data_IF_051762914075
#
_entry.id   IF_051762914075
#
_cell.length_a   1.000
_cell.length_b   1.000
_cell.length_c   1.000
_cell.angle_alpha   90.00
_cell.angle_beta   90.00
_cell.angle_gamma   90.00
#
_symmetry.space_group_name_H-M   'P 1'
#
loop_
_entity.id
_entity.type
_entity.pdbx_description
1 polymer ?
#
# COMPACT_ATOMS: atom_id res chain seq x y z
N UNK A 1 -1.09 -0.88 14.90
CA UNK A 1 -2.58 0.60 15.04
C UNK A 1 -3.51 0.19 14.30
N UNK A 2 -4.56 1.07 15.47
CA UNK A 2 -6.11 0.68 14.64
C UNK A 2 -6.36 2.43 14.93
N UNK A 3 -7.82 2.86 14.06
CA UNK A 3 -8.17 4.19 14.47
C UNK A 3 -9.67 3.65 15.95
N UNK A 4 -9.17 2.58 16.53
CA UNK A 4 -10.23 2.23 17.94
C UNK A 4 -9.73 3.24 19.18
N UNK A 5 -10.56 3.09 19.80
CA UNK A 5 -10.41 4.03 21.21
C UNK A 5 -9.55 3.40 22.06
N UNK A 6 -9.29 2.18 21.78
CA UNK A 6 -7.91 1.36 22.63
C UNK A 6 -6.98 1.22 21.55
N UNK A 7 -6.39 1.96 21.26
CA UNK A 7 -5.20 1.53 20.49
C UNK A 7 -4.13 2.20 21.23
N UNK A 8 -3.41 0.79 21.92
CA UNK A 8 -1.96 1.48 22.80
C UNK A 8 -1.19 1.76 22.57
N UNK A 9 -0.91 1.02 21.04
CA UNK A 9 0.24 1.07 20.30
C UNK A 9 0.96 2.54 20.48
N UNK A 10 0.15 3.81 19.86
CA UNK A 10 0.79 5.21 20.52
C UNK A 10 1.16 5.66 22.04
N UNK A 11 0.15 5.08 22.85
CA UNK A 11 0.63 4.89 24.13
C UNK A 11 2.00 4.60 24.57
N UNK A 12 2.18 3.24 24.08
CA UNK A 12 3.33 2.19 24.53
C UNK A 12 4.44 3.11 23.71
N UNK A 13 4.36 3.46 22.53
CA UNK A 13 5.54 4.23 22.07
C UNK A 13 6.08 5.37 22.76
N UNK A 14 5.01 6.02 23.14
CA UNK A 14 5.46 7.35 23.89
C UNK A 14 6.14 6.74 25.26
N UNK A 15 5.56 5.93 25.91
CA UNK A 15 5.99 5.58 27.32
C UNK A 15 7.57 5.16 27.40
N UNK A 16 8.17 4.43 26.32
CA UNK A 16 9.67 4.28 25.57
C UNK A 16 10.11 5.12 25.30
N UNK A 17 9.67 6.62 25.49
CA UNK A 17 10.61 7.91 24.65
C UNK A 17 10.44 7.86 23.30
N UNK A 18 9.31 7.15 22.64
CA UNK A 18 9.48 7.27 21.07
C UNK A 18 8.87 8.45 20.26
N UNK A 19 9.96 9.22 19.95
CA UNK A 19 9.74 10.02 18.62
C UNK A 19 8.33 9.65 17.80
N UNK A 20 7.20 9.97 17.41
CA UNK A 20 6.28 9.80 16.62
C UNK A 20 6.59 10.59 15.47
N UNK A 21 7.18 9.83 14.23
CA UNK A 21 7.15 10.83 12.76
C UNK A 21 5.90 11.00 11.96
N UNK A 22 5.41 10.01 12.33
CA UNK A 22 3.55 10.25 11.43
C UNK A 22 2.97 8.66 12.09
N UNK A 23 1.27 9.26 12.11
CA UNK A 23 0.34 8.00 12.89
C UNK A 23 -0.38 7.98 11.81
N UNK A 24 -0.53 8.50 10.89
CA UNK A 24 -1.25 8.25 9.55
C UNK A 24 -1.20 8.64 8.16
N UNK A 25 -1.34 7.84 7.01
CA UNK A 25 -1.15 7.84 5.77
C UNK A 25 -1.92 8.09 4.98
N UNK A 26 -2.23 9.63 4.01
CA UNK A 26 -3.71 9.37 3.09
C UNK A 26 -3.57 8.48 2.15
N UNK A 27 -3.63 6.94 2.56
CA UNK A 27 -3.69 5.89 1.61
C UNK A 27 -5.46 4.88 2.02
N UNK A 28 -5.44 4.04 1.04
CA UNK A 28 -6.66 3.00 1.31
C UNK A 28 -5.93 1.81 0.36
N UNK A 29 -6.17 0.52 1.53
CA UNK A 29 -6.56 0.69 2.81
C UNK A 29 -5.27 0.84 3.84
N UNK A 30 -5.19 1.73 4.88
CA UNK A 30 -3.71 1.55 5.49
C UNK A 30 -3.76 2.27 6.40
N UNK A 31 -4.85 3.90 6.45
CA UNK A 31 -4.53 4.78 6.74
C UNK A 31 -3.99 4.94 8.30
N UNK A 32 -3.96 3.73 9.27
CA UNK A 32 -3.42 3.99 10.65
C UNK A 32 -1.64 3.75 10.40
N UNK A 33 -1.63 3.72 9.27
CA UNK A 33 0.02 3.05 9.75
C UNK A 33 1.13 4.27 10.01
N UNK A 34 1.92 3.76 10.86
CA UNK A 34 2.87 4.90 11.95
C UNK A 34 4.43 4.62 11.90
N UNK A 35 4.91 5.58 12.36
CA UNK A 35 6.58 5.43 12.07
C UNK A 35 7.00 6.32 13.78
N UNK A 36 7.72 5.97 14.18
CA UNK A 36 8.04 6.38 15.59
C UNK A 36 9.80 5.65 15.47
N UNK A 37 10.68 6.62 15.96
CA UNK A 37 11.74 6.55 16.70
C UNK A 37 12.01 6.47 18.15
N UNK A 38 12.97 5.39 18.78
CA UNK A 38 13.70 4.82 19.43
C UNK A 38 15.13 5.09 20.14
N UNK A 39 15.39 5.72 20.23
CA UNK A 39 17.27 5.97 19.95
C UNK A 39 17.92 5.97 18.53
N UNK A 40 18.12 4.29 18.36
CA UNK A 40 18.76 4.05 17.28
C UNK A 40 17.58 3.19 16.20
N UNK A 41 16.86 2.82 16.96
CA UNK A 41 15.64 1.66 16.96
C UNK A 41 14.43 2.39 16.07
N UNK A 42 14.21 2.20 15.15
CA UNK A 42 12.95 2.43 14.27
C UNK A 42 11.44 1.39 14.21
N UNK A 43 10.41 2.34 14.65
CA UNK A 43 8.99 1.33 15.03
C UNK A 43 8.29 1.38 13.87
N UNK A 44 7.49 0.87 12.88
CA UNK A 44 6.55 0.85 12.19
C UNK A 44 5.53 0.02 12.94
N UNK A 45 4.66 0.72 13.07
CA UNK A 45 3.14 0.61 13.23
C UNK A 45 2.29 0.31 12.31
N UNK A 46 1.85 -1.20 11.91
CA UNK A 46 0.98 -1.77 11.13
C UNK A 46 -0.45 -1.75 11.70
N UNK A 47 -0.99 -1.03 10.35
CA UNK A 47 -2.47 -1.83 10.74
C UNK A 47 -3.09 -2.78 11.01
N UNK A 48 -3.89 -3.55 12.04
CA UNK A 48 -4.50 -4.95 12.42
C UNK A 48 -5.47 -5.64 11.05
N UNK A 49 -5.59 -5.15 10.07
CA UNK A 49 -6.31 -5.18 9.30
C UNK A 49 -4.88 -6.03 7.90
N UNK A 50 -5.01 -7.24 7.85
CA UNK A 50 -4.06 -8.12 6.90
C UNK A 50 -3.68 -7.90 5.53
N UNK A 51 -4.55 -7.07 4.82
CA UNK A 51 -4.29 -6.71 3.71
C UNK A 51 -3.96 -5.15 4.40
N UNK A 52 -4.19 -4.35 5.03
CA UNK A 52 -3.96 -3.20 5.02
C UNK A 52 -2.16 -3.45 5.49
N UNK A 53 -2.36 -4.12 6.51
CA UNK A 53 -0.90 -4.17 7.01
C UNK A 53 0.59 -4.79 5.62
N UNK A 54 -0.14 -5.76 4.67
CA UNK A 54 0.46 -5.95 3.84
C UNK A 54 1.05 -4.13 3.13
N UNK A 55 -0.27 -3.94 2.71
CA UNK A 55 0.02 -2.42 1.82
C UNK A 55 1.13 -1.31 2.67
N UNK A 56 0.49 -1.52 3.76
CA UNK A 56 1.51 -0.48 4.27
C UNK A 56 3.13 -0.78 4.48
N UNK A 57 3.15 -2.19 4.90
CA UNK A 57 4.77 -2.51 4.98
C UNK A 57 5.37 -2.58 3.64
N UNK A 58 4.41 -2.70 2.56
CA UNK A 58 4.88 -2.75 1.01
C UNK A 58 5.14 -1.35 0.21
N UNK A 59 4.66 -0.12 1.28
CA UNK A 59 4.79 1.16 0.71
C UNK A 59 5.62 1.48 1.37
N UNK A 60 5.63 1.22 3.19
CA UNK A 60 6.22 2.17 4.20
C UNK A 60 7.62 1.55 4.83
N UNK A 61 7.22 0.03 4.55
CA UNK A 61 8.33 -0.48 5.48
C UNK A 61 9.61 -1.25 4.75
N UNK A 62 9.19 -1.42 3.62
CA UNK A 62 10.03 -1.62 2.28
C UNK A 62 11.07 -0.69 2.26
N UNK A 63 10.89 0.57 2.09
CA UNK A 63 11.56 1.66 2.09
C UNK A 63 12.35 2.20 3.57
N UNK A 64 11.68 1.78 4.47
CA UNK A 64 11.86 1.82 5.83
C UNK A 64 13.32 1.06 6.37
N UNK A 65 13.61 -0.69 5.54
CA UNK A 65 14.43 -1.26 5.63
C UNK A 65 15.26 -0.92 4.18
N UNK A 66 14.84 -0.44 3.20
CA UNK A 66 16.03 0.04 2.30
C UNK A 66 16.81 1.24 2.54
N UNK A 67 16.43 2.17 3.31
CA UNK A 67 17.12 3.41 3.93
C UNK A 67 17.73 2.65 5.42
N UNK A 68 17.81 2.00 6.00
CA UNK A 68 18.21 1.14 7.07
C UNK A 68 19.67 0.49 6.59
N UNK A 69 19.23 -0.15 5.93
CA UNK A 69 20.21 -0.96 4.89
C UNK A 69 21.09 -0.40 4.11
N UNK A 70 21.40 1.16 3.86
CA UNK A 70 21.84 2.32 2.68
C UNK A 70 21.93 2.21 1.96
N UNK A 71 20.43 1.31 1.36
CA UNK A 71 19.84 1.36 -0.30
C UNK A 71 19.13 2.29 -0.58
N UNK A 72 19.16 2.51 -2.04
CA UNK A 72 18.31 3.20 -2.63
C UNK A 72 16.66 2.96 -2.54
N UNK A 73 15.74 3.67 -2.89
CA UNK A 73 14.54 2.80 -2.15
C UNK A 73 13.92 2.01 -3.60
N UNK A 74 13.35 0.93 -3.31
CA UNK A 74 12.94 0.01 -4.37
C UNK A 74 12.13 1.12 -5.79
N UNK A 75 12.56 0.69 -6.65
CA UNK A 75 11.55 1.47 -8.02
C UNK A 75 11.11 0.38 -8.84
N UNK A 76 9.72 -0.42 -8.03
CA UNK A 76 9.17 -1.82 -8.50
C UNK A 76 8.32 -1.57 -9.31
N UNK A 77 7.27 0.48 -8.84
CA UNK A 77 6.63 0.60 -9.37
C UNK A 77 7.13 0.72 -10.88
N UNK A 78 5.39 0.61 -11.61
CA UNK A 78 5.67 0.32 -13.51
C UNK A 78 4.33 0.69 -13.71
N UNK A 79 4.32 1.43 -15.12
CA UNK A 79 2.90 1.52 -15.19
C UNK A 79 2.22 0.66 -16.27
N UNK A 80 0.85 0.79 -15.87
CA UNK A 80 -0.16 -0.28 -16.26
C UNK A 80 -1.40 0.36 -16.39
N UNK A 81 -2.50 -0.49 -17.81
CA UNK A 81 -3.51 -0.16 -18.16
C UNK A 81 -4.72 -0.71 -17.37
N UNK A 82 -5.79 0.43 -16.86
CA UNK A 82 -7.00 -0.14 -16.25
C UNK A 82 -7.52 -1.08 -17.23
N UNK A 83 -7.94 -2.80 -16.56
CA UNK A 83 -8.71 -3.33 -17.57
C UNK A 83 -10.48 -2.82 -16.48
N UNK A 84 -10.37 -1.72 -15.99
CA UNK A 84 -11.43 -1.84 -15.06
C UNK A 84 -12.17 -0.38 -15.64
N UNK A 85 -13.55 0.19 -14.56
CA UNK A 85 -14.24 1.12 -14.45
C UNK A 85 -14.14 1.85 -13.41
N UNK A 86 -13.97 2.43 -12.66
CA UNK A 86 -14.09 2.99 -11.27
C UNK A 86 -14.38 4.17 -10.94
N UNK A 87 -15.72 4.87 -10.40
CA UNK A 87 -15.73 5.96 -9.83
C UNK A 87 -15.05 6.23 -7.93
N UNK A 88 -14.75 6.98 -8.06
CA UNK A 88 -13.74 7.21 -6.29
C UNK A 88 -14.17 8.49 -5.79
N UNK A 89 -14.11 8.54 -4.65
CA UNK A 89 -13.40 9.82 -3.40
C UNK A 89 -12.03 9.90 -3.92
N UNK A 90 -11.37 11.30 -4.01
CA UNK A 90 -10.50 11.77 -3.95
C UNK A 90 -10.56 12.02 -2.29
N UNK A 91 -8.32 12.29 -2.55
CA UNK A 91 -7.64 12.41 -1.43
C UNK A 91 -6.63 11.37 -0.45
N UNK A 92 -7.00 10.49 -1.13
CA UNK A 92 -6.10 9.03 -0.60
C UNK A 92 -5.71 8.15 -1.93
N UNK A 93 -4.28 7.77 -1.78
CA UNK A 93 -3.87 7.06 -2.32
C UNK A 93 -4.66 5.50 -2.16
N UNK A 94 -5.43 4.94 -3.26
CA UNK A 94 -5.82 3.74 -3.28
C UNK A 94 -4.94 2.80 -3.96
N UNK A 95 -4.95 1.33 -3.12
CA UNK A 95 -4.20 0.69 -3.28
C UNK A 95 -5.62 -0.87 -3.27
N UNK A 96 -5.10 -2.01 -4.94
CA UNK A 96 -5.88 -2.81 -4.59
C UNK A 96 -5.15 -4.08 -5.54
N UNK A 97 -6.07 -5.44 -4.37
CA UNK A 97 -5.31 -6.48 -5.16
C UNK A 97 -5.23 -6.55 -6.88
N UNK A 98 -4.30 -7.01 -7.48
CA UNK A 98 -4.93 -6.65 -9.22
C UNK A 98 -4.12 -7.71 -9.87
N UNK A 99 -5.30 -8.27 -10.89
CA UNK A 99 -4.25 -9.57 -11.68
C UNK A 99 -3.91 -8.86 -12.79
N UNK A 100 -3.10 -9.39 -13.68
CA UNK A 100 -2.58 -8.76 -14.98
C UNK A 100 -3.85 -9.82 -16.39
N UNK A 101 -4.59 -9.16 -17.01
CA UNK A 101 -4.95 -9.81 -17.60
C UNK A 101 -4.66 -10.01 -19.41
N UNK A 102 -3.07 -9.38 -19.47
CA UNK A 102 -2.38 -9.10 -20.73
C UNK A 102 -1.81 -7.81 -20.86
N UNK A 103 -1.30 -7.47 -22.05
CA UNK A 103 -0.47 -6.32 -22.49
C UNK A 103 -0.95 -5.78 -23.60
N UNK A 104 -0.70 -4.29 -23.62
CA UNK A 104 -1.40 -3.90 -24.68
C UNK A 104 -0.12 -3.20 -25.97
N UNK A 105 -0.40 -3.20 -26.54
CA UNK A 105 0.51 -3.47 -28.15
C UNK A 105 1.78 -2.44 -27.69
N UNK A 106 2.58 -2.00 -26.74
CA UNK A 106 3.46 -1.50 -26.49
C UNK A 106 3.98 -2.11 -24.69
N UNK A 107 3.20 -2.73 -24.61
CA UNK A 107 4.06 -4.07 -24.03
C UNK A 107 3.65 -3.44 -22.48
N UNK A 108 2.57 -2.68 -22.15
CA UNK A 108 2.45 -2.12 -20.81
C UNK A 108 1.13 -3.12 -20.10
N UNK A 109 1.14 -3.43 -19.25
CA UNK A 109 0.64 -4.61 -18.68
C UNK A 109 -1.03 -4.01 -18.31
N UNK A 110 -1.68 -4.72 -18.46
CA UNK A 110 -3.79 -4.52 -18.61
C UNK A 110 -3.86 -4.78 -17.42
N UNK A 111 -4.53 -4.45 -16.22
CA UNK A 111 -4.87 -4.83 -15.00
C UNK A 111 -5.82 -4.92 -14.36
N UNK A 112 -7.09 -5.76 -13.98
CA UNK A 112 -7.98 -5.91 -13.46
C UNK A 112 -8.13 -5.98 -11.58
N UNK A 113 -9.22 -5.32 -11.32
CA UNK A 113 -9.08 -5.18 -9.74
C UNK A 113 -9.60 -6.24 -9.35
N UNK A 114 -8.90 -6.92 -8.86
CA UNK A 114 -9.53 -7.94 -7.49
C UNK A 114 -10.26 -7.70 -6.48
N UNK A 115 -11.41 -8.26 -5.93
CA UNK A 115 -11.96 -7.93 -4.91
C UNK A 115 -13.00 -6.75 -4.23
N UNK A 116 -13.48 -6.46 -4.99
CA UNK A 116 -14.96 -5.65 -5.14
C UNK A 116 -15.92 -6.43 -3.65
N UNK A 117 -15.71 -5.19 -2.56
CA UNK A 117 -16.70 -5.36 -1.83
C UNK A 117 -16.17 -6.36 -0.20
N UNK A 118 -15.34 -5.34 -0.11
CA UNK A 118 -14.84 -5.50 1.73
C UNK A 118 -13.43 -5.79 2.33
N UNK A 119 -13.07 -5.01 3.33
CA UNK A 119 -11.47 -5.00 3.53
C UNK A 119 -11.08 -6.16 4.22
N UNK A 120 -11.84 -7.03 4.61
CA UNK A 120 -11.22 -8.53 5.44
C UNK A 120 -11.41 -9.33 4.64
N UNK A 121 -10.98 -9.62 3.39
CA UNK A 121 -10.83 -11.10 2.72
C UNK A 121 -9.45 -10.96 1.86
N UNK A 122 -9.02 -11.86 2.48
CA UNK A 122 -7.22 -11.87 1.91
C UNK A 122 -7.22 -13.07 0.49
N UNK A 123 -8.44 -13.67 -0.08
CA UNK A 123 -8.62 -14.05 -0.82
C UNK A 123 -8.38 -13.82 -2.48
N UNK A 124 -8.50 -12.06 -2.14
CA UNK A 124 -8.51 -11.30 -3.40
C UNK A 124 -7.10 -11.32 -3.96
N UNK A 125 -6.10 -11.47 -2.67
CA UNK A 125 -4.59 -11.16 -2.55
C UNK A 125 -3.77 -12.71 -3.16
N UNK A 126 -4.37 -13.74 -2.85
CA UNK A 126 -3.68 -15.12 -3.02
C UNK A 126 -3.74 -15.21 -5.01
N UNK A 127 -5.18 -14.62 -5.82
CA UNK A 127 -5.24 -14.71 -6.92
C UNK A 127 -4.30 -13.21 -7.82
N UNK A 128 -4.02 -12.00 -6.67
CA UNK A 128 -3.24 -10.86 -7.38
C UNK A 128 -2.29 -11.30 -7.87
N UNK A 129 -1.30 -10.51 -9.09
CA UNK A 129 -0.20 -10.66 -8.79
C UNK A 129 0.50 -9.11 -8.85
N UNK A 130 -0.22 -8.78 -7.93
CA UNK A 130 0.47 -7.46 -7.99
C UNK A 130 -0.91 -6.42 -6.59
N UNK A 131 -0.20 -5.09 -6.46
CA UNK A 131 -1.27 -4.24 -6.33
C UNK A 131 -1.06 -3.15 -7.51
N UNK A 132 -2.46 -2.90 -7.57
CA UNK A 132 -2.76 -1.74 -8.41
C UNK A 132 -2.38 -0.65 -7.54
N UNK A 133 -2.73 0.54 -8.23
CA UNK A 133 -2.62 1.67 -7.22
C UNK A 133 -2.95 2.90 -7.94
N UNK A 134 -3.95 3.60 -7.08
CA UNK A 134 -4.44 5.08 -7.83
C UNK A 134 -4.41 6.37 -7.19
N UNK A 135 -3.93 7.11 -7.96
CA UNK A 135 -3.44 8.51 -7.39
C UNK A 135 -4.17 9.31 -6.18
N UNK A 136 -4.18 10.09 -5.59
CA UNK A 136 -4.63 10.93 -4.77
C UNK A 136 -6.12 11.39 -5.48
N UNK A 137 -5.66 12.28 -6.41
CA UNK A 137 -6.44 13.36 -7.26
C UNK A 137 -7.48 12.57 -8.38
N UNK A 138 -7.17 11.10 -8.44
CA UNK A 138 -7.93 11.22 -9.23
C UNK A 138 -9.05 10.24 -9.03
N UNK A 139 -10.23 11.11 -9.26
CA UNK A 139 -11.93 10.54 -9.04
C UNK A 139 -12.09 9.44 -9.75
N UNK A 140 -11.67 9.15 -10.68
CA UNK A 140 -12.67 8.44 -11.92
C UNK A 140 -11.51 7.79 -12.88
N UNK A 141 -11.62 6.95 -13.18
CA UNK A 141 -10.75 5.72 -13.61
C UNK A 141 -11.85 4.75 -14.83
N UNK A 142 -11.36 5.20 -16.35
CA UNK A 142 -11.86 4.64 -17.18
C UNK A 142 -10.78 3.35 -17.93
N UNK A 143 -11.70 2.78 -18.45
CA UNK A 143 -10.94 1.42 -19.17
C UNK A 143 -9.84 1.92 -20.09
N UNK A 144 -9.14 1.45 -19.96
CA UNK A 144 -7.54 1.82 -20.87
C UNK A 144 -6.77 3.00 -20.02
N UNK A 145 -7.32 3.84 -18.41
CA UNK A 145 -6.62 4.72 -18.35
C UNK A 145 -5.10 4.20 -17.68
N UNK A 146 -3.87 5.28 -17.41
CA UNK A 146 -3.00 5.14 -17.21
C UNK A 146 -2.99 4.84 -15.79
N UNK A 147 -2.50 3.95 -14.83
CA UNK A 147 -2.82 3.51 -13.42
C UNK A 147 -1.03 2.82 -12.72
N UNK A 148 -0.85 3.15 -11.68
CA UNK A 148 0.23 2.45 -10.84
C UNK A 148 -0.27 0.45 -10.77
N UNK A 149 1.17 -0.10 -10.79
CA UNK A 149 1.33 -1.52 -11.00
C UNK A 149 2.52 -1.63 -9.85
N UNK A 150 2.16 -2.37 -8.59
CA UNK A 150 3.77 -3.10 -8.08
C UNK A 150 3.92 -4.45 -8.28
N UNK A 151 4.47 -5.30 -8.81
CA UNK A 151 4.13 -7.05 -9.32
C UNK A 151 4.55 -7.54 -7.44
N UNK A 152 4.37 -8.03 -7.18
CA UNK A 152 4.51 -9.02 -6.07
C UNK A 152 5.24 -9.56 -6.30
N UNK A 153 6.28 -9.99 -7.71
CA UNK A 153 7.80 -10.47 -7.95
C UNK A 153 8.56 -9.65 -7.29
N UNK A 154 8.31 -8.23 -7.76
CA UNK A 154 9.12 -7.56 -7.03
C UNK A 154 9.37 -6.57 -5.92
N UNK A 155 7.90 -6.73 -5.59
CA UNK A 155 7.97 -6.26 -3.97
C UNK A 155 7.94 -7.09 -2.80
N UNK A 156 8.31 -8.59 -3.44
CA UNK A 156 8.68 -9.49 -1.95
C UNK A 156 9.88 -9.34 -1.91
N UNK A 157 11.16 -8.92 -2.89
CA UNK A 157 12.63 -8.83 -2.70
C UNK A 157 13.41 -7.73 -2.26
N UNK A 158 13.56 -8.13 -0.81
CA UNK A 158 14.41 -7.40 0.24
C UNK A 158 15.78 -7.19 0.26
#
# INVERSE_FOLDING_TARGET
MSSGLEDHVRRAWLDIDGRIIFEAVAMKPGKPVGLACVGSAVLLGLPGNSFAALVAFLVVGREVIARLRGRASPRDDLPARAGFALDRRPGRTEFFPARVLGFDPDGTPVIDLLGKGGSARLAPLVAADGLGRIECDRVQVSVGDAVGFLPFEAALRL
#
